data_IF_440833510182
#
_entry.id   IF_440833510182
#
_cell.length_a   1.000
_cell.length_b   1.000
_cell.length_c   1.000
_cell.angle_alpha   90.00
_cell.angle_beta   90.00
_cell.angle_gamma   90.00
#
_symmetry.space_group_name_H-M   'P 1'
#
loop_
_entity.id
_entity.type
_entity.pdbx_description
1 polymer ?
#
# COMPACT_ATOMS: atom_id res chain seq x y z
N UNK A 1 16.89 -23.66 -3.22
CA UNK A 1 17.25 -23.76 -2.00
C UNK A 1 18.25 -23.73 -1.51
N UNK A 2 18.64 -25.83 -1.86
CA UNK A 2 20.28 -25.83 -1.28
C UNK A 2 21.50 -24.58 -1.82
N UNK A 3 21.59 -24.12 -3.10
CA UNK A 3 22.09 -23.33 -3.88
C UNK A 3 22.53 -22.01 -2.95
N UNK A 4 21.11 -21.46 -2.31
CA UNK A 4 21.33 -20.59 -1.55
C UNK A 4 21.54 -20.20 -0.32
N UNK A 5 21.66 -22.15 0.08
CA UNK A 5 21.91 -21.88 1.67
C UNK A 5 23.67 -22.06 1.69
N UNK A 6 24.30 -22.45 0.77
CA UNK A 6 25.67 -22.55 0.58
C UNK A 6 26.03 -21.14 0.23
N UNK A 7 25.55 -20.08 -0.82
CA UNK A 7 26.22 -18.61 -1.21
C UNK A 7 25.53 -17.79 -0.70
N UNK A 8 24.35 -17.58 -0.11
CA UNK A 8 23.91 -16.38 0.46
C UNK A 8 24.06 -16.39 2.17
N UNK A 9 24.94 -16.67 2.35
CA UNK A 9 25.33 -16.39 4.10
C UNK A 9 25.20 -14.82 4.81
N UNK A 10 25.09 -13.89 3.74
CA UNK A 10 24.87 -12.17 3.83
C UNK A 10 23.12 -12.59 4.00
N UNK A 11 22.54 -13.44 4.06
CA UNK A 11 20.71 -12.82 3.34
C UNK A 11 20.28 -12.24 2.88
N UNK A 12 20.93 -12.11 1.37
CA UNK A 12 20.88 -11.42 0.29
C UNK A 12 18.81 -11.66 0.03
N UNK A 13 18.82 -12.70 0.03
CA UNK A 13 17.30 -12.94 -0.10
C UNK A 13 16.93 -13.03 1.09
N UNK A 14 15.56 -12.59 1.13
CA UNK A 14 14.84 -12.18 2.67
C UNK A 14 13.55 -12.88 1.95
N UNK A 15 13.02 -13.28 0.98
CA UNK A 15 11.87 -14.44 0.76
C UNK A 15 11.46 -14.38 -0.20
N UNK A 16 10.82 -15.35 -0.75
CA UNK A 16 10.69 -16.34 -1.72
C UNK A 16 9.59 -16.45 -2.65
N UNK A 17 9.09 -15.84 -3.34
CA UNK A 17 7.63 -16.65 -4.15
C UNK A 17 7.88 -17.93 -5.06
N UNK A 18 6.55 -18.78 -4.42
CA UNK A 18 6.92 -19.85 -5.18
C UNK A 18 5.39 -19.70 -5.99
N UNK A 19 6.07 -20.22 -7.08
CA UNK A 19 5.11 -20.13 -8.25
C UNK A 19 4.80 -18.80 -8.84
N UNK A 20 4.31 -18.41 -9.67
CA UNK A 20 3.91 -17.28 -9.87
C UNK A 20 2.27 -17.38 -10.69
N UNK A 21 1.35 -16.81 -10.35
CA UNK A 21 0.49 -16.51 -10.54
C UNK A 21 -0.79 -17.19 -10.69
N UNK A 22 -0.82 -18.77 -9.75
CA UNK A 22 -1.27 -20.23 -9.79
C UNK A 22 -3.11 -19.92 -10.34
N UNK A 23 -3.81 -20.40 -11.01
CA UNK A 23 -4.77 -20.60 -10.99
C UNK A 23 -5.05 -21.34 -12.46
N UNK A 24 -6.38 -21.28 -12.76
CA UNK A 24 -7.05 -22.30 -14.32
C UNK A 24 -7.42 -21.81 -15.07
N UNK A 25 -7.73 -21.29 -16.48
CA UNK A 25 -8.15 -20.63 -17.62
C UNK A 25 -8.83 -21.86 -18.62
N UNK A 26 -9.66 -22.12 -19.00
CA UNK A 26 -11.23 -21.10 -18.67
C UNK A 26 -11.89 -21.56 -17.98
N UNK A 27 -11.36 -22.71 -17.20
CA UNK A 27 -12.58 -22.71 -15.96
C UNK A 27 -12.38 -23.08 -14.99
N UNK A 28 -13.63 -22.95 -14.52
CA UNK A 28 -13.45 -22.74 -12.30
C UNK A 28 -12.31 -24.61 -12.09
N UNK A 29 -12.77 -25.38 -13.33
CA UNK A 29 -11.66 -26.60 -12.51
C UNK A 29 -11.52 -27.10 -13.32
N UNK A 30 -10.12 -27.82 -13.72
CA UNK A 30 -9.77 -28.85 -14.69
C UNK A 30 -11.06 -29.94 -14.45
N UNK A 31 -11.57 -30.63 -15.45
CA UNK A 31 -12.63 -31.29 -15.68
C UNK A 31 -13.38 -30.89 -14.45
N UNK A 32 -14.06 -29.96 -14.14
CA UNK A 32 -15.00 -29.76 -13.46
C UNK A 32 -16.51 -29.64 -14.82
N UNK A 33 -18.00 -29.77 -14.05
CA UNK A 33 -18.58 -29.38 -14.94
C UNK A 33 -19.61 -28.54 -15.24
N UNK A 34 -18.94 -27.44 -13.98
CA UNK A 34 -19.44 -25.79 -14.29
C UNK A 34 -20.93 -26.25 -13.28
N UNK A 35 -21.63 -27.21 -13.06
CA UNK A 35 -22.44 -27.21 -12.39
C UNK A 35 -22.73 -26.11 -10.87
N UNK A 36 -21.66 -26.17 -10.55
CA UNK A 36 -21.20 -25.11 -9.17
C UNK A 36 -19.85 -24.48 -9.43
N UNK A 37 -19.90 -23.71 -10.08
CA UNK A 37 -18.57 -22.69 -10.28
C UNK A 37 -17.39 -22.49 -9.29
N UNK A 38 -18.38 -22.32 -8.63
CA UNK A 38 -18.16 -21.73 -7.34
C UNK A 38 -17.34 -23.26 -5.93
N UNK A 39 -17.87 -24.09 -6.23
CA UNK A 39 -17.69 -24.97 -5.28
C UNK A 39 -16.70 -25.49 -6.06
N UNK A 40 -16.65 -25.85 -7.28
CA UNK A 40 -15.37 -26.15 -8.76
C UNK A 40 -14.24 -25.68 -8.25
N UNK A 41 -14.33 -24.41 -8.02
CA UNK A 41 -13.10 -23.43 -7.78
C UNK A 41 -13.16 -23.13 -6.34
N UNK A 42 -13.42 -23.71 -5.61
CA UNK A 42 -12.79 -23.75 -3.99
C UNK A 42 -12.26 -24.98 -3.84
N UNK A 43 -12.52 -26.53 -4.82
CA UNK A 43 -11.90 -27.69 -5.08
C UNK A 43 -10.01 -27.04 -6.08
N UNK A 44 -10.61 -26.78 -6.56
CA UNK A 44 -9.06 -26.35 -7.40
C UNK A 44 -8.26 -25.16 -6.78
N UNK A 45 -8.62 -24.58 -6.02
CA UNK A 45 -7.84 -24.02 -4.73
C UNK A 45 -7.02 -24.67 -4.17
N UNK A 46 -8.00 -25.63 -3.71
CA UNK A 46 -7.41 -26.28 -2.00
C UNK A 46 -6.30 -27.59 -3.35
N UNK A 47 -6.49 -28.03 -4.12
CA UNK A 47 -5.46 -28.53 -4.68
C UNK A 47 -4.30 -28.04 -5.80
N UNK A 48 -4.36 -26.97 -6.15
CA UNK A 48 -2.88 -26.45 -5.91
C UNK A 48 -2.51 -25.64 -4.74
N UNK A 49 -3.01 -25.12 -3.78
CA UNK A 49 -2.77 -25.09 -2.61
C UNK A 49 -1.95 -26.19 -2.03
N UNK A 50 -2.37 -27.64 -2.10
CA UNK A 50 -1.19 -28.84 -1.51
C UNK A 50 -0.70 -29.05 -2.85
N UNK A 51 -0.29 -28.68 -3.81
CA UNK A 51 0.91 -28.74 -4.84
C UNK A 51 1.69 -28.17 -4.08
N UNK A 52 1.45 -26.42 -4.11
CA UNK A 52 2.48 -25.47 -3.79
C UNK A 52 2.99 -25.61 -2.28
N UNK A 53 2.10 -25.90 -1.28
CA UNK A 53 2.68 -26.41 0.06
C UNK A 53 3.85 -27.41 0.00
N UNK A 54 3.50 -28.50 -1.00
CA UNK A 54 4.51 -29.35 -1.12
C UNK A 54 6.29 -29.38 -1.71
N UNK A 55 5.59 -28.20 -3.00
CA UNK A 55 6.95 -27.36 -2.93
C UNK A 55 7.61 -26.84 -1.74
N UNK A 56 6.78 -25.77 -1.21
CA UNK A 56 7.61 -25.02 -0.16
C UNK A 56 7.81 -25.08 1.06
N UNK A 57 7.37 -26.32 1.53
CA UNK A 57 7.70 -27.75 2.33
C UNK A 57 8.95 -28.09 2.28
N UNK A 58 9.12 -28.34 1.11
CA UNK A 58 10.40 -28.93 0.61
C UNK A 58 11.95 -28.05 0.05
N UNK A 59 11.78 -26.82 -0.12
CA UNK A 59 12.44 -25.81 0.33
C UNK A 59 12.75 -25.47 1.37
N UNK A 60 11.89 -25.70 2.06
CA UNK A 60 11.70 -25.10 3.53
C UNK A 60 12.87 -26.03 4.65
N UNK A 61 12.68 -27.46 4.05
CA UNK A 61 13.80 -28.23 4.66
C UNK A 61 15.13 -27.84 4.22
N UNK A 62 15.25 -27.10 3.38
CA UNK A 62 16.88 -26.76 2.63
C UNK A 62 17.21 -25.66 3.26
N UNK A 63 16.65 -24.65 3.07
CA UNK A 63 16.52 -23.25 3.86
C UNK A 63 14.97 -22.83 3.76
N UNK A 64 14.96 -22.41 5.12
CA UNK A 64 14.02 -21.69 6.06
C UNK A 64 13.57 -19.77 5.47
N UNK A 65 13.57 -19.86 4.59
CA UNK A 65 13.40 -18.54 3.94
C UNK A 65 11.76 -18.26 3.76
N UNK A 66 11.08 -17.27 4.21
CA UNK A 66 10.13 -16.86 4.54
C UNK A 66 9.29 -17.00 2.34
N UNK A 67 8.27 -17.61 2.46
CA UNK A 67 7.22 -18.24 1.27
C UNK A 67 6.38 -17.01 1.14
N UNK A 68 5.78 -16.58 -0.18
CA UNK A 68 4.65 -16.66 -0.35
C UNK A 68 3.82 -17.15 -1.80
N UNK A 69 3.02 -16.77 -2.00
CA UNK A 69 2.11 -16.94 -3.98
C UNK A 69 1.42 -15.48 -3.75
N UNK A 70 1.47 -15.29 -5.07
CA UNK A 70 0.86 -13.82 -5.69
C UNK A 70 -0.73 -14.36 -6.52
N UNK A 71 -1.38 -13.48 -6.66
CA UNK A 71 -2.23 -13.72 -7.23
C UNK A 71 -3.44 -12.99 -8.19
N UNK A 72 -3.00 -13.76 -9.44
CA UNK A 72 -3.40 -12.77 -10.28
C UNK A 72 -5.12 -12.10 -10.20
N UNK A 73 -5.91 -11.12 -10.06
CA UNK A 73 -7.07 -11.14 -10.03
C UNK A 73 -7.95 -10.81 -11.24
N UNK A 74 -9.24 -11.22 -10.84
CA UNK A 74 -10.05 -10.88 -12.38
C UNK A 74 -10.71 -9.63 -11.92
N UNK A 75 -11.47 -9.31 -13.10
CA UNK A 75 -12.56 -8.33 -12.95
C UNK A 75 -13.65 -8.08 -12.15
N UNK A 76 -14.07 -7.43 -11.67
CA UNK A 76 -15.36 -7.59 -10.68
C UNK A 76 -16.27 -8.22 -11.53
N UNK A 77 -17.61 -8.98 -10.76
CA UNK A 77 -18.73 -9.78 -10.95
C UNK A 77 -18.64 -10.28 -12.38
N UNK A 78 -17.06 -11.36 -12.50
CA UNK A 78 -17.23 -12.56 -13.39
C UNK A 78 -17.07 -13.65 -12.93
N UNK A 79 -17.28 -14.66 -13.72
CA UNK A 79 -17.17 -16.38 -13.05
C UNK A 79 -16.00 -17.06 -13.02
N UNK A 80 -15.67 -17.85 -12.10
CA UNK A 80 -14.56 -18.17 -12.40
C UNK A 80 -14.25 -19.05 -13.17
N UNK A 81 -12.92 -19.06 -14.06
CA UNK A 81 -12.52 -19.39 -15.19
C UNK A 81 -12.60 -17.73 -15.84
N UNK A 82 -13.10 -16.92 -16.02
CA UNK A 82 -12.70 -15.59 -16.65
C UNK A 82 -11.93 -14.99 -16.10
N UNK A 83 -11.19 -15.69 -14.68
CA UNK A 83 -9.74 -14.99 -14.69
C UNK A 83 -9.11 -16.20 -13.78
N UNK A 84 -7.45 -16.39 -13.25
CA UNK A 84 -6.84 -17.83 -12.81
C UNK A 84 -7.47 -18.36 -12.08
N UNK A 85 -8.51 -19.14 -12.32
CA UNK A 85 -9.60 -19.68 -11.10
C UNK A 85 -8.65 -20.19 -10.35
N UNK A 86 -9.20 -20.60 -8.79
CA UNK A 86 -8.50 -21.28 -7.80
C UNK A 86 -6.99 -20.59 -7.78
N UNK A 87 -6.52 -19.73 -7.95
CA UNK A 87 -5.42 -18.76 -7.45
C UNK A 87 -5.84 -17.92 -5.99
N UNK A 88 -4.69 -17.76 -5.89
CA UNK A 88 -4.75 -17.07 -3.98
C UNK A 88 -5.29 -15.99 -3.89
N UNK A 89 -6.56 -15.76 -4.34
CA UNK A 89 -7.66 -15.09 -4.00
C UNK A 89 -8.26 -14.25 -2.66
N UNK A 90 -8.59 -13.00 -2.54
CA UNK A 90 -9.32 -12.65 -1.19
C UNK A 90 -10.72 -13.65 -0.49
N UNK A 91 -11.47 -14.48 -1.65
CA UNK A 91 -12.46 -15.20 -1.15
C UNK A 91 -11.62 -16.68 -1.01
N UNK A 92 -10.72 -17.37 -1.60
CA UNK A 92 -10.12 -18.29 -1.52
C UNK A 92 -8.90 -18.41 -0.46
N UNK A 93 -8.54 -17.41 0.17
CA UNK A 93 -7.99 -16.78 1.29
C UNK A 93 -8.18 -18.17 2.37
N UNK A 94 -9.17 -18.65 3.03
CA UNK A 94 -9.64 -19.97 3.67
C UNK A 94 -8.87 -21.42 2.85
N UNK A 95 -9.11 -21.67 1.46
CA UNK A 95 -8.54 -23.06 0.98
C UNK A 95 -6.91 -22.50 1.03
N UNK A 96 -6.95 -21.73 0.62
CA UNK A 96 -5.28 -21.24 0.64
C UNK A 96 -4.41 -21.63 2.02
N UNK A 97 -4.96 -21.00 3.27
CA UNK A 97 -4.43 -21.05 4.32
C UNK A 97 -4.07 -22.45 5.04
N UNK A 98 -5.54 -23.08 4.40
CA UNK A 98 -5.72 -24.18 5.08
C UNK A 98 -5.01 -25.34 4.11
N UNK A 99 -5.05 -25.03 2.71
CA UNK A 99 -4.32 -26.06 2.17
C UNK A 99 -2.82 -26.25 1.97
N UNK A 100 -1.91 -25.02 2.15
CA UNK A 100 -0.79 -25.05 2.53
C UNK A 100 -0.36 -23.74 3.63
N UNK A 101 0.40 -24.77 4.47
CA UNK A 101 0.67 -24.38 5.91
C UNK A 101 2.04 -23.53 6.03
N UNK A 102 2.53 -24.39 4.75
CA UNK A 102 4.63 -23.88 4.30
C UNK A 102 4.02 -22.59 4.49
N UNK A 103 3.24 -22.19 3.67
CA UNK A 103 3.09 -21.13 2.87
C UNK A 103 3.22 -19.91 3.83
N UNK A 104 4.01 -18.56 3.93
CA UNK A 104 3.85 -17.86 5.19
C UNK A 104 2.40 -17.05 4.78
N UNK A 105 2.14 -16.32 3.62
CA UNK A 105 1.24 -15.79 3.42
C UNK A 105 0.71 -15.66 1.66
N UNK A 106 -0.42 -15.62 1.12
CA UNK A 106 -0.67 -14.85 0.10
C UNK A 106 -0.67 -13.45 -0.37
N UNK A 107 -0.09 -13.23 -1.49
CA UNK A 107 -0.11 -11.61 -1.69
C UNK A 107 -0.71 -11.26 -2.99
N UNK A 108 -1.68 -10.01 -3.07
CA UNK A 108 -2.38 -9.81 -4.32
C UNK A 108 -1.08 -9.19 -5.70
N UNK A 109 -1.51 -9.40 -6.86
CA UNK A 109 -0.57 -8.48 -8.01
C UNK A 109 -1.84 -7.68 -8.64
N UNK A 110 -1.83 -6.10 -8.60
CA UNK A 110 -2.95 -5.50 -8.55
C UNK A 110 -2.38 -4.75 -9.95
N UNK A 111 -2.96 -4.74 -11.01
CA UNK A 111 -3.56 -3.92 -12.16
C UNK A 111 -4.64 -3.60 -12.63
N UNK A 112 -5.27 -3.67 -11.98
CA UNK A 112 -6.71 -3.19 -12.03
C UNK A 112 -6.32 -1.14 -10.99
N UNK A 113 -7.51 -0.48 -11.47
CA UNK A 113 -8.01 0.79 -11.03
C UNK A 113 -8.28 0.75 -9.46
N UNK A 114 -9.27 -0.14 -9.12
CA UNK A 114 -9.67 -0.52 -7.88
C UNK A 114 -9.27 -1.24 -7.09
N UNK A 115 -7.82 -0.79 -7.38
CA UNK A 115 -6.14 -1.28 -6.43
C UNK A 115 -7.17 -1.20 -4.93
N UNK A 116 -7.41 -0.28 -4.35
CA UNK A 116 -7.75 -0.13 -2.84
C UNK A 116 -8.55 -1.13 -1.81
N UNK A 117 -10.00 -1.34 -3.09
CA UNK A 117 -11.07 -2.41 -2.66
C UNK A 117 -10.03 -3.79 -2.99
N UNK A 118 -9.52 -4.04 -3.74
CA UNK A 118 -8.87 -5.26 -4.02
C UNK A 118 -8.06 -5.72 -2.28
N UNK A 119 -7.02 -4.33 -2.40
CA UNK A 119 -6.05 -4.70 -0.90
C UNK A 119 -7.04 -4.56 0.42
N UNK A 120 -8.55 -3.74 0.23
CA UNK A 120 -9.02 -3.81 1.22
C UNK A 120 -9.67 -5.66 1.66
N UNK A 121 -10.09 -5.99 0.54
CA UNK A 121 -10.90 -7.47 0.82
C UNK A 121 -9.51 -8.79 1.08
N UNK A 122 -8.27 -8.24 0.61
CA UNK A 122 -7.32 -9.64 1.56
C UNK A 122 -7.10 -9.30 2.85
N UNK A 123 -6.98 -8.25 3.35
CA UNK A 123 -7.33 -7.32 4.62
C UNK A 123 -8.33 -8.07 5.51
N UNK A 124 -9.74 -7.88 4.93
CA UNK A 124 -11.39 -8.76 5.64
C UNK A 124 -10.89 -9.86 5.84
N UNK A 125 -10.29 -10.59 4.74
CA UNK A 125 -10.04 -11.70 4.06
C UNK A 125 -9.09 -12.44 5.27
N UNK A 126 -8.62 -11.75 6.24
CA UNK A 126 -7.45 -12.31 7.17
C UNK A 126 -6.09 -12.41 7.04
N UNK A 127 -5.83 -11.81 5.60
CA UNK A 127 -4.72 -12.37 5.43
C UNK A 127 -3.43 -11.35 6.08
N UNK A 128 -2.37 -11.49 6.29
CA UNK A 128 -1.14 -11.11 7.15
C UNK A 128 -0.08 -11.94 7.25
N UNK A 129 0.80 -11.55 7.08
CA UNK A 129 1.51 -9.67 6.77
C UNK A 129 0.74 -9.62 4.88
N UNK A 130 0.42 -8.02 4.76
CA UNK A 130 0.46 -7.79 3.31
C UNK A 130 1.21 -7.23 2.76
N UNK A 131 1.48 -7.91 1.64
CA UNK A 131 2.87 -7.68 0.51
C UNK A 131 2.08 -7.45 -0.92
N UNK A 132 2.55 -6.65 -1.49
CA UNK A 132 1.81 -6.39 -3.16
C UNK A 132 3.04 -6.38 -3.93
N UNK A 133 3.70 -7.44 -4.28
CA UNK A 133 4.32 -8.09 -4.59
C UNK A 133 4.40 -7.74 -6.29
N UNK A 134 3.58 -7.09 -7.16
CA UNK A 134 2.98 -6.87 -8.04
C UNK A 134 2.07 -5.49 -8.30
N UNK A 135 2.55 -3.81 -8.17
CA UNK A 135 1.51 -3.11 -8.20
C UNK A 135 1.32 -2.56 -10.20
N UNK A 136 1.06 -1.95 -10.79
CA UNK A 136 0.27 -1.17 -11.79
C UNK A 136 1.56 -0.96 -13.04
N UNK A 137 1.85 -1.04 -13.62
CA UNK A 137 2.81 -0.60 -14.41
C UNK A 137 2.89 1.00 -14.28
N UNK A 138 4.25 1.27 -14.76
CA UNK A 138 5.13 2.41 -14.31
C UNK A 138 4.45 4.17 -14.55
N UNK A 139 3.41 3.45 -15.84
CA UNK A 139 2.73 4.78 -16.72
C UNK A 139 1.38 4.67 -15.73
N UNK A 140 1.18 4.11 -14.62
CA UNK A 140 -0.11 4.42 -13.58
C UNK A 140 0.27 5.53 -12.62
N UNK A 141 -0.99 6.59 -13.02
CA UNK A 141 -0.67 7.76 -11.74
C UNK A 141 -1.18 7.83 -10.71
N UNK A 142 -1.95 6.27 -10.29
CA UNK A 142 -2.21 6.02 -8.86
C UNK A 142 -1.37 5.75 -8.04
N UNK A 143 -0.08 4.79 -8.94
CA UNK A 143 0.80 4.08 -8.24
C UNK A 143 1.47 4.71 -6.47
N UNK A 144 1.57 5.98 -6.33
CA UNK A 144 2.25 6.34 -5.86
C UNK A 144 1.01 6.53 -4.01
N UNK A 145 -0.09 6.69 -4.92
CA UNK A 145 -1.50 6.99 -3.46
C UNK A 145 -1.26 5.68 -3.34
N UNK A 146 -1.33 4.76 -4.45
CA UNK A 146 -1.98 3.09 -3.78
C UNK A 146 -0.53 2.31 -2.81
N UNK A 147 0.87 2.89 -2.75
CA UNK A 147 2.01 2.56 -2.23
C UNK A 147 2.09 3.24 -0.55
N UNK A 148 1.58 4.49 -0.81
CA UNK A 148 1.63 5.06 0.78
C UNK A 148 0.00 4.91 1.70
N UNK A 149 -0.85 4.51 0.70
CA UNK A 149 -2.23 4.16 1.62
C UNK A 149 -1.90 3.23 1.65
N UNK A 150 -1.23 1.76 1.08
CA UNK A 150 -1.17 0.44 1.23
C UNK A 150 -0.29 -0.01 2.72
N UNK A 151 0.44 1.03 2.42
CA UNK A 151 1.43 0.93 3.60
C UNK A 151 1.09 1.13 4.79
N UNK A 152 0.69 2.56 4.61
CA UNK A 152 0.21 3.83 5.72
C UNK A 152 -1.06 3.21 6.37
N UNK A 153 -2.21 2.69 5.41
CA UNK A 153 -3.42 2.34 6.21
C UNK A 153 -3.82 0.87 6.20
N UNK A 154 -3.02 -0.40 5.72
CA UNK A 154 -3.23 -1.14 5.64
C UNK A 154 -1.84 -1.78 6.24
N UNK A 155 -1.02 -1.26 6.94
CA UNK A 155 0.57 -2.12 7.44
C UNK A 155 1.05 -3.08 6.46
N UNK A 156 1.26 -2.78 5.41
CA UNK A 156 1.29 -3.48 3.64
C UNK A 156 3.51 -3.67 4.05
N UNK A 157 3.75 -4.68 4.17
CA UNK A 157 5.35 -4.76 4.63
C UNK A 157 6.29 -4.42 3.60
N UNK A 158 5.47 -4.41 2.37
CA UNK A 158 6.33 -4.03 1.05
C UNK A 158 5.29 -3.73 -0.15
N UNK A 159 5.47 -2.94 -1.59
CA UNK A 159 4.79 -2.70 -2.40
C UNK A 159 6.18 -2.71 -3.63
N UNK A 160 5.54 -3.49 -4.88
CA UNK A 160 6.63 -3.64 -6.07
C UNK A 160 6.50 -3.73 -6.83
N UNK A 161 6.47 -2.00 -7.38
CA UNK A 161 5.81 -2.23 -9.19
C UNK A 161 6.41 -2.60 -10.24
N UNK A 162 5.43 -3.29 -10.60
CA UNK A 162 5.88 -4.17 -12.22
C UNK A 162 6.41 -3.42 -13.33
N UNK A 163 8.33 -4.24 -13.92
CA UNK A 163 8.46 -3.76 -14.78
C UNK A 163 8.87 -2.17 -15.06
N UNK A 164 9.81 -1.61 -13.83
CA UNK A 164 10.57 -0.44 -13.74
C UNK A 164 11.46 -0.18 -14.72
N UNK A 165 12.31 -1.40 -15.42
CA UNK A 165 12.68 -1.19 -15.88
C UNK A 165 12.38 -0.40 -17.71
N UNK A 166 11.07 -0.63 -17.94
CA UNK A 166 10.67 -0.16 -18.86
C UNK A 166 10.17 1.37 -18.74
N UNK A 167 10.18 1.69 -17.40
CA UNK A 167 9.66 2.97 -16.86
C UNK A 167 9.99 4.65 -18.11
N UNK A 168 9.22 5.32 -18.57
CA UNK A 168 9.65 6.16 -18.84
C UNK A 168 10.44 7.52 -17.95
N UNK A 169 11.14 7.90 -18.61
CA UNK A 169 11.97 9.14 -17.57
C UNK A 169 11.11 9.71 -16.30
N UNK A 170 10.01 10.43 -16.71
CA UNK A 170 9.46 10.84 -15.95
C UNK A 170 8.46 10.01 -14.78
N UNK A 171 8.13 8.87 -15.09
CA UNK A 171 7.89 7.64 -14.47
C UNK A 171 8.87 6.91 -13.65
N UNK A 172 10.26 6.89 -14.10
CA UNK A 172 11.10 6.50 -13.33
C UNK A 172 11.19 7.51 -11.78
N UNK A 173 11.73 8.28 -12.57
CA UNK A 173 11.75 10.03 -11.32
C UNK A 173 10.20 10.15 -10.52
N UNK A 174 9.48 9.81 -10.71
CA UNK A 174 8.44 9.49 -10.09
C UNK A 174 8.22 8.49 -9.19
N UNK A 175 8.91 7.31 -9.06
CA UNK A 175 8.59 6.24 -8.68
C UNK A 175 10.03 6.59 -7.61
N UNK A 176 11.34 6.89 -8.33
CA UNK A 176 12.40 6.96 -7.65
C UNK A 176 12.27 8.03 -6.49
N UNK A 177 11.35 9.21 -6.54
CA UNK A 177 11.04 10.13 -5.10
C UNK A 177 10.17 9.64 -4.55
N UNK A 178 9.28 8.48 -4.84
CA UNK A 178 8.10 7.85 -3.58
C UNK A 178 9.59 7.32 -2.44
N UNK A 179 10.28 6.41 -3.47
CA UNK A 179 11.19 5.32 -2.79
C UNK A 179 12.33 6.23 -1.92
N UNK A 180 13.01 7.52 -2.46
CA UNK A 180 13.65 8.42 -2.11
C UNK A 180 13.08 8.39 -0.67
N UNK A 181 12.06 9.59 -0.55
CA UNK A 181 11.19 9.97 0.47
C UNK A 181 10.83 9.02 1.52
N UNK A 182 10.80 7.70 1.28
CA UNK A 182 10.05 6.25 2.00
C UNK A 182 11.37 5.54 2.77
N UNK A 183 12.70 5.73 2.05
CA UNK A 183 13.82 5.41 2.77
C UNK A 183 14.45 6.58 3.88
N UNK A 184 13.96 7.46 3.64
CA UNK A 184 14.38 8.29 4.68
C UNK A 184 13.89 8.46 5.95
N UNK A 185 12.27 7.71 5.97
CA UNK A 185 11.31 7.62 6.87
C UNK A 185 11.36 6.09 7.50
N UNK A 186 12.26 5.30 6.60
CA UNK A 186 11.00 3.50 7.02
C UNK A 186 11.68 3.34 8.27
N UNK A 187 12.47 3.91 9.18
CA UNK A 187 12.57 3.04 10.48
C UNK A 187 11.46 3.69 11.23
N UNK A 188 11.47 5.12 10.75
CA UNK A 188 9.88 5.91 11.42
C UNK A 188 8.65 5.17 11.23
N UNK A 189 8.42 4.65 9.61
CA UNK A 189 7.16 4.01 9.13
C UNK A 189 7.21 3.00 10.25
N UNK A 190 8.28 1.77 10.27
CA UNK A 190 7.80 0.48 10.32
C UNK A 190 7.43 0.57 11.90
N UNK A 191 8.35 1.53 12.80
CA UNK A 191 8.07 1.94 14.44
C UNK A 191 6.17 2.34 14.37
N UNK A 192 5.85 2.88 13.47
CA UNK A 192 4.79 4.12 13.90
C UNK A 192 3.67 2.78 13.12
N UNK A 193 3.53 1.67 12.21
CA UNK A 193 3.05 0.72 11.83
C UNK A 193 2.84 -0.16 12.98
N UNK A 194 4.22 -0.58 14.13
CA UNK A 194 3.99 -1.40 14.92
C UNK A 194 2.60 -0.75 15.88
N UNK A 195 3.21 0.36 16.38
CA UNK A 195 2.18 0.84 17.58
C UNK A 195 0.98 1.73 17.46
N UNK A 196 0.69 1.60 16.17
CA UNK A 196 -0.56 1.86 15.54
C UNK A 196 -0.50 3.51 15.22
N UNK A 197 0.55 4.43 15.21
CA UNK A 197 0.43 5.80 14.97
C UNK A 197 1.15 6.24 13.76
N UNK A 198 0.31 5.85 12.76
CA UNK A 198 0.55 5.88 11.24
C UNK A 198 -0.99 5.93 10.62
N UNK A 199 -0.70 6.54 9.60
CA UNK A 199 -2.37 5.82 8.77
C UNK A 199 -1.90 6.59 7.02
N UNK A 200 -1.88 5.66 6.14
CA UNK A 200 -2.29 6.12 4.94
C UNK A 200 -3.05 6.33 4.39
N UNK A 201 -3.00 7.72 3.24
CA UNK A 201 -3.68 8.69 2.61
C UNK A 201 -3.65 8.49 0.89
N UNK A 202 -4.78 8.34 0.50
CA UNK A 202 -5.19 8.28 -1.08
C UNK A 202 -6.09 8.15 -1.19
N UNK A 203 -7.01 8.27 -2.58
CA UNK A 203 -8.13 8.66 -2.63
C UNK A 203 -8.78 7.07 -3.42
N UNK A 204 -9.10 6.50 -2.97
CA UNK A 204 -9.87 5.44 -3.67
C UNK A 204 -10.53 5.40 -5.29
N UNK A 205 -9.99 4.49 -5.72
CA UNK A 205 -10.86 4.60 -7.70
C UNK A 205 -11.13 3.83 -7.80
N UNK A 206 -12.60 3.89 -8.96
CA UNK A 206 -13.63 3.00 -9.35
C UNK A 206 -12.95 2.06 -10.03
N UNK A 207 -13.68 0.83 -10.45
CA UNK A 207 -12.59 0.16 -11.38
C UNK A 207 -12.99 0.94 -12.77
N UNK A 208 -13.76 1.68 -13.00
CA UNK A 208 -14.03 2.36 -13.72
C UNK A 208 -13.09 3.83 -14.14
N UNK A 209 -12.17 3.69 -13.12
CA UNK A 209 -11.35 4.82 -13.20
C UNK A 209 -11.54 6.45 -12.63
N UNK A 210 -12.82 5.90 -11.84
CA UNK A 210 -13.32 7.72 -11.70
C UNK A 210 -12.50 7.39 -9.62
N UNK A 211 -11.82 8.61 -9.65
CA UNK A 211 -11.31 8.81 -8.19
C UNK A 211 -12.69 9.33 -7.41
N UNK A 212 -12.97 8.52 -5.94
CA UNK A 212 -13.39 9.64 -4.79
C UNK A 212 -12.92 10.77 -4.60
N UNK A 213 -12.91 11.83 -4.76
CA UNK A 213 -12.34 12.83 -4.37
C UNK A 213 -13.25 13.46 -2.60
N UNK A 214 -14.18 12.61 -2.20
CA UNK A 214 -14.71 13.06 -0.73
C UNK A 214 -13.32 12.95 -0.12
N UNK A 215 -13.48 14.51 1.47
CA UNK A 215 -12.29 14.55 2.11
C UNK A 215 -11.98 13.09 2.64
N UNK A 216 -10.41 12.65 2.60
CA UNK A 216 -10.40 11.71 3.38
C UNK A 216 -10.52 12.31 5.37
N UNK A 217 -10.50 11.50 5.81
CA UNK A 217 -10.68 11.78 7.40
C UNK A 217 -9.70 10.68 8.25
N UNK A 218 -9.04 11.49 8.94
CA UNK A 218 -7.88 10.52 9.86
C UNK A 218 -8.06 11.04 11.14
N UNK A 219 -8.21 9.90 12.55
CA UNK A 219 -8.20 10.30 13.97
C UNK A 219 -6.78 9.57 13.80
N UNK A 220 -5.97 10.73 14.85
CA UNK A 220 -4.98 10.36 15.15
C UNK A 220 -3.99 11.10 16.67
N UNK A 221 -3.69 10.36 17.89
CA UNK A 221 -2.99 11.47 18.50
C UNK A 221 -3.92 12.29 19.36
N UNK A 222 -5.20 12.20 19.32
CA UNK A 222 -6.35 12.71 19.98
C UNK A 222 -6.69 13.90 19.37
N UNK A 223 -6.29 14.07 17.64
CA UNK A 223 -6.11 14.87 16.57
C UNK A 223 -7.43 14.45 15.47
N UNK A 224 -8.61 14.89 15.22
CA UNK A 224 -8.95 14.64 13.38
C UNK A 224 -8.60 15.52 12.58
N UNK A 225 -7.79 14.62 11.52
CA UNK A 225 -7.18 15.19 10.24
C UNK A 225 -8.68 15.60 8.82
N UNK A 226 -8.81 15.83 8.38
CA UNK A 226 -9.73 16.22 7.28
C UNK A 226 -8.59 16.49 5.98
N UNK A 227 -8.72 15.61 4.98
CA UNK A 227 -7.47 15.44 3.78
C UNK A 227 -8.20 15.88 2.70
N UNK A 228 -7.61 16.47 1.96
CA UNK A 228 -8.10 16.87 0.37
C UNK A 228 -6.83 16.62 -0.46
N UNK A 229 -7.06 15.87 -1.80
CA UNK A 229 -5.34 15.72 -2.67
C UNK A 229 -5.82 16.78 -3.50
N UNK A 230 -7.43 17.83 -3.23
CA UNK A 230 -6.89 18.43 -4.48
C UNK A 230 -6.64 20.21 -4.04
N UNK A 231 -5.80 19.97 -4.57
CA UNK A 231 -4.88 21.88 -4.62
C UNK A 231 -5.46 22.79 -5.17
N UNK A 232 -6.00 23.69 -4.15
CA UNK A 232 -6.68 24.66 -4.71
C UNK A 232 -5.51 26.05 -5.15
N UNK A 233 -4.42 25.98 -5.36
CA UNK A 233 -3.75 26.64 -5.53
C UNK A 233 -2.79 26.35 -7.08
N UNK A 234 -3.01 24.75 -7.63
CA UNK A 234 -2.37 24.62 -9.01
C UNK A 234 -4.12 24.20 -10.03
N UNK A 235 -3.90 24.35 -10.62
CA UNK A 235 -4.92 24.40 -11.94
C UNK A 235 -5.74 22.86 -11.58
N UNK A 236 -7.23 23.17 -12.22
CA UNK A 236 -7.45 21.70 -12.02
C UNK A 236 -7.36 20.61 -13.11
N UNK A 237 -6.65 21.17 -14.13
CA UNK A 237 -6.41 20.14 -15.32
C UNK A 237 -5.03 20.17 -15.11
N UNK A 238 -3.99 20.80 -14.40
CA UNK A 238 -2.68 20.39 -14.26
C UNK A 238 -2.49 19.47 -12.78
N UNK A 239 -3.32 18.74 -12.49
CA UNK A 239 -3.51 18.39 -11.10
C UNK A 239 -4.15 16.67 -11.18
N UNK A 240 -3.59 15.70 -10.79
CA UNK A 240 -4.07 14.26 -11.28
C UNK A 240 -4.62 14.16 -9.43
N UNK A 241 -5.36 13.95 -8.76
CA UNK A 241 -5.59 14.03 -7.89
C UNK A 241 -6.14 12.11 -7.62
N UNK A 242 -5.89 11.61 -8.38
CA UNK A 242 -5.96 10.11 -8.01
C UNK A 242 -4.57 9.76 -7.70
N UNK A 243 -3.52 10.96 -8.17
CA UNK A 243 -2.17 10.23 -8.13
C UNK A 243 -1.59 10.81 -6.66
N UNK A 244 -2.14 11.46 -5.83
CA UNK A 244 -2.05 12.39 -5.10
C UNK A 244 -2.26 11.26 -3.72
N UNK A 245 -1.57 11.40 -2.47
CA UNK A 245 -1.03 10.30 -1.49
C UNK A 245 0.07 10.55 -0.61
N UNK A 246 -0.10 9.96 0.77
CA UNK A 246 0.64 11.00 1.97
C UNK A 246 0.41 9.41 3.41
N UNK A 247 1.79 9.70 3.80
CA UNK A 247 1.76 9.43 5.23
C UNK A 247 1.75 10.17 5.93
N UNK A 248 0.76 10.16 6.97
CA UNK A 248 0.29 10.91 8.08
C UNK A 248 0.87 9.72 9.85
N UNK A 249 2.10 10.58 10.37
CA UNK A 249 2.54 9.71 11.55
C UNK A 249 2.70 10.73 12.81
N UNK A 250 2.13 10.16 13.71
CA UNK A 250 2.27 10.75 15.06
C UNK A 250 3.81 10.66 15.71
N UNK A 251 4.24 11.62 16.27
CA UNK A 251 5.42 11.72 16.29
C UNK A 251 5.45 11.44 18.09
N UNK A 252 4.62 11.24 18.95
CA UNK A 252 3.76 11.42 20.22
C UNK A 252 4.15 12.59 20.74
N UNK A 253 3.09 12.93 21.98
CA UNK A 253 2.57 14.68 22.36
C UNK A 253 1.75 15.27 20.90
N UNK A 254 2.42 16.45 21.00
CA UNK A 254 1.75 17.39 19.90
C UNK A 254 2.36 17.29 18.62
N UNK A 255 3.57 16.76 18.06
CA UNK A 255 4.18 16.37 17.14
C UNK A 255 3.98 15.25 15.83
N UNK A 256 3.77 15.88 14.83
CA UNK A 256 3.50 15.19 13.89
C UNK A 256 4.17 15.50 12.36
N UNK A 257 4.08 14.20 11.50
CA UNK A 257 4.86 13.90 10.52
C UNK A 257 4.09 13.85 9.31
N UNK A 258 3.93 14.66 8.28
CA UNK A 258 3.23 14.29 6.69
C UNK A 258 4.13 13.98 5.41
N UNK A 259 4.07 12.83 5.39
CA UNK A 259 5.08 12.68 3.79
C UNK A 259 4.37 12.10 2.90
N UNK A 260 4.93 13.25 1.61
CA UNK A 260 3.65 12.66 0.74
C UNK A 260 3.77 14.01 -0.40
N UNK A 261 2.80 14.25 -1.69
CA UNK A 261 2.97 14.31 -2.57
C UNK A 261 0.71 14.73 -2.81
N UNK A 262 0.99 16.38 -2.96
CA UNK A 262 -0.72 16.82 -3.47
C UNK A 262 -1.87 17.03 -2.50
N UNK A 263 -1.46 17.37 -1.13
CA UNK A 263 -2.42 16.92 -0.53
C UNK A 263 -2.26 17.97 0.51
N UNK A 264 -4.07 18.31 0.77
CA UNK A 264 -3.46 19.64 2.11
C UNK A 264 -4.67 18.98 3.35
N UNK A 265 -3.97 18.87 4.55
CA UNK A 265 -4.62 18.77 5.70
C UNK A 265 -5.00 20.18 7.16
N UNK A 266 -6.06 19.91 7.00
CA UNK A 266 -6.62 20.86 8.42
C UNK A 266 -7.11 19.74 9.35
N UNK A 267 -7.14 20.31 10.80
CA UNK A 267 -7.26 19.83 11.73
C UNK A 267 -8.35 20.19 12.83
N UNK A 268 -8.81 19.49 13.63
CA UNK A 268 -9.71 19.83 14.49
C UNK A 268 -9.62 18.43 16.06
N UNK A 269 -9.89 18.90 17.16
CA UNK A 269 -10.02 18.46 18.25
C UNK A 269 -10.90 17.10 18.02
N UNK A 270 -10.58 15.63 18.00
CA UNK A 270 -11.03 14.60 18.09
C UNK A 270 -12.44 14.32 19.01
N UNK A 271 -12.34 15.02 20.22
CA UNK A 271 -13.31 15.10 21.48
C UNK A 271 -14.53 16.15 20.72
N UNK A 272 -13.99 17.00 19.98
CA UNK A 272 -15.18 18.08 19.49
C UNK A 272 -14.73 19.27 20.21
N UNK A 273 -14.54 19.51 21.00
CA UNK A 273 -14.01 20.50 22.46
C UNK A 273 -13.07 21.39 21.73
N UNK A 274 -13.32 22.46 21.83
CA UNK A 274 -12.22 23.67 22.09
C UNK A 274 -11.73 23.93 20.04
N UNK A 275 -10.58 24.19 19.97
CA UNK A 275 -10.24 24.29 18.39
C UNK A 275 -8.43 23.89 18.60
N UNK A 276 -8.21 23.69 17.48
CA UNK A 276 -6.97 23.28 17.24
C UNK A 276 -6.15 23.92 16.44
N UNK A 277 -4.59 23.94 16.31
CA UNK A 277 -4.43 24.93 15.09
C UNK A 277 -2.82 24.43 14.95
N UNK A 278 -1.93 24.82 14.05
CA UNK A 278 -0.52 24.77 13.83
C UNK A 278 0.30 25.43 14.45
N UNK A 279 0.98 25.66 15.64
CA UNK A 279 2.04 25.97 16.57
C UNK A 279 3.03 26.36 15.62
N UNK A 280 3.44 24.84 15.08
CA UNK A 280 4.29 25.41 13.44
C UNK A 280 3.71 24.17 12.83
N UNK A 281 4.68 24.83 11.17
CA UNK A 281 5.07 23.74 10.08
C UNK A 281 6.48 24.19 9.32
N UNK A 282 6.91 23.15 9.32
CA UNK A 282 8.45 23.22 9.07
C UNK A 282 8.93 21.65 8.14
N UNK A 283 9.05 22.17 6.64
CA UNK A 283 9.67 20.99 5.78
C UNK A 283 10.97 20.92 6.02
N UNK A 284 11.34 19.48 5.93
CA UNK A 284 12.85 19.46 5.96
C UNK A 284 13.07 17.83 4.94
N UNK A 285 13.73 17.41 5.83
CA UNK A 285 14.35 15.55 5.08
C UNK A 285 15.10 15.12 6.27
N UNK A 286 15.04 13.55 6.13
CA UNK A 286 16.27 13.05 7.21
C UNK A 286 17.52 12.77 6.78
N UNK A 287 18.75 12.91 7.75
CA UNK A 287 20.08 12.51 7.14
C UNK A 287 20.51 11.83 8.25
N UNK A 288 20.76 10.70 7.79
CA UNK A 288 21.21 10.01 8.64
C UNK A 288 20.38 9.29 10.16
N UNK A 289 19.29 9.40 9.70
CA UNK A 289 17.90 8.98 10.73
C UNK A 289 17.71 10.41 11.71
N UNK A 290 18.72 11.31 11.09
CA UNK A 290 18.17 12.80 12.39
C UNK A 290 17.58 13.80 11.40
N UNK A 291 17.00 14.72 12.32
CA UNK A 291 16.12 15.50 11.18
C UNK A 291 16.73 16.61 10.81
N UNK A 292 17.16 17.33 9.73
CA UNK A 292 17.87 18.43 9.02
C UNK A 292 16.15 19.40 8.68
N UNK A 293 16.27 20.25 9.19
CA UNK A 293 15.69 21.52 9.60
C UNK A 293 15.39 21.95 7.83
N UNK A 294 14.37 22.63 7.47
CA UNK A 294 13.88 23.36 6.08
C UNK A 294 13.81 24.79 6.17
N UNK A 295 12.70 25.14 5.50
CA UNK A 295 11.49 26.30 5.83
C UNK A 295 11.22 26.43 6.70
N UNK A 296 10.29 27.11 7.73
CA UNK A 296 9.57 27.10 8.37
C UNK A 296 8.52 27.96 7.51
N UNK A 297 7.41 27.26 7.49
CA UNK A 297 6.15 27.88 6.76
C UNK A 297 5.34 28.64 7.86
N UNK A 298 4.39 29.60 7.21
CA UNK A 298 3.95 30.53 8.05
C UNK A 298 3.12 31.22 6.90
N UNK A 299 2.02 32.11 6.98
CA UNK A 299 1.17 33.09 6.41
C UNK A 299 0.74 32.35 5.33
N UNK A 300 0.54 32.79 4.01
CA UNK A 300 0.24 32.14 2.71
C UNK A 300 0.99 30.37 2.38
N UNK A 301 1.69 30.25 2.73
CA UNK A 301 2.04 28.88 3.02
C UNK A 301 1.15 28.11 4.00
N UNK A 302 0.67 28.32 5.14
CA UNK A 302 -0.12 27.28 5.82
C UNK A 302 -1.55 28.03 5.79
N UNK A 303 -1.91 28.72 4.63
CA UNK A 303 -3.10 29.67 4.81
C UNK A 303 -3.63 30.42 6.14
N UNK A 304 -2.24 31.06 6.56
CA UNK A 304 -2.56 31.51 8.16
C UNK A 304 -2.96 30.62 9.32
N UNK A 305 -1.95 29.59 9.30
CA UNK A 305 -1.63 28.59 10.79
C UNK A 305 -3.23 27.91 10.52
N UNK A 306 -3.77 27.47 9.64
CA UNK A 306 -5.37 26.78 8.93
C UNK A 306 -5.05 25.35 8.28
N UNK A 307 -4.09 25.45 7.50
CA UNK A 307 -3.50 24.02 6.90
C UNK A 307 -2.04 23.27 6.96
N UNK A 308 -1.13 22.40 6.67
CA UNK A 308 -0.51 21.44 6.21
C UNK A 308 -0.79 21.71 4.66
N UNK A 309 0.40 22.05 3.88
CA UNK A 309 0.38 21.41 2.87
C UNK A 309 1.33 21.27 1.75
N UNK A 310 1.63 19.44 1.05
CA UNK A 310 2.38 19.58 0.21
C UNK A 310 1.83 19.75 -1.38
N UNK A 311 2.71 20.47 -2.03
CA UNK A 311 1.94 20.52 -2.97
C UNK A 311 2.12 19.69 -4.31
N UNK A 312 1.32 19.72 -5.43
CA UNK A 312 1.43 18.54 -6.51
C UNK A 312 2.62 18.48 -6.99
N UNK A 313 2.99 17.29 -8.25
CA UNK A 313 4.31 16.71 -8.96
C UNK A 313 5.69 17.34 -7.57
N UNK A 314 5.65 16.94 -6.52
CA UNK A 314 6.64 16.97 -5.71
C UNK A 314 6.72 16.17 -4.42
N UNK A 315 7.64 15.42 -4.15
CA UNK A 315 7.90 14.51 -2.47
C UNK A 315 8.02 15.37 -1.52
N UNK A 316 7.56 15.51 -0.82
CA UNK A 316 7.69 16.44 0.34
C UNK A 316 7.90 15.61 1.78
N UNK A 317 8.68 16.22 3.16
CA UNK A 317 8.24 16.05 4.50
C UNK A 317 8.15 17.04 4.99
N UNK A 318 6.91 16.94 5.90
CA UNK A 318 6.63 18.37 7.13
C UNK A 318 6.62 17.92 8.07
N UNK A 319 7.24 18.46 9.48
CA UNK A 319 6.78 18.31 10.61
C UNK A 319 6.15 19.09 10.89
N UNK A 320 4.83 19.21 11.73
CA UNK A 320 4.55 20.02 12.58
C UNK A 320 3.97 19.76 13.91
N UNK A 321 3.34 20.82 14.41
CA UNK A 321 2.84 20.97 16.10
C UNK A 321 1.90 21.13 16.40
N UNK A 322 0.78 20.52 16.29
CA UNK A 322 -0.50 21.20 16.99
C UNK A 322 -0.64 21.66 18.58
N UNK A 323 -1.62 22.85 18.43
CA UNK A 323 -1.80 23.40 20.04
C UNK A 323 -3.46 23.24 20.10
N UNK A 324 -4.02 23.45 21.63
CA UNK A 324 -5.79 23.54 21.47
C UNK A 324 -5.96 25.07 21.87
N UNK A 325 -6.35 25.62 21.18
CA UNK A 325 -6.59 27.03 21.68
C UNK A 325 -8.64 27.41 21.84
#
# INVERSE_FOLDING_TARGET
MRHLREVDSARTVLMVQVENEVGFLPFAREGGTGADAAADERTQARAYAAYVDAVAATGKREYPLPMYVNGAQGRPCVAPGNYPSGGPLAHLAREWREGAPSIDFIAPDIYFPNFAGIVDGYTEAGVRPLFIPEASCPSDGALVANALRSIGLRHAIGFSPFAIEDAGEADAQRIGGLYAMLRQIAPLVTKAQAEGRIVGLGNPVSFEGEADLAPLTADLGGARFSVTTIDPWSPRNEQDPASHGGLLIWLGGEDYLLAGSGMRLTVEPQDGEGRMGFDFVEEGHFEGGEWSHGRRLNGDQTHQGRHVRLPPGAFGIQKFRLYRY
#
